data_IF_121017610582
#
_entry.id   IF_121017610582
#
_cell.length_a   1.000
_cell.length_b   1.000
_cell.length_c   1.000
_cell.angle_alpha   90.00
_cell.angle_beta   90.00
_cell.angle_gamma   90.00
#
_symmetry.space_group_name_H-M   'P 1'
#
loop_
_entity.id
_entity.type
_entity.pdbx_description
1 polymer ?
#
# COMPACT_ATOMS: atom_id res chain seq x y z
N UNK A 1 26.14 -20.09 -13.09
CA UNK A 1 26.79 -19.92 -13.94
C UNK A 1 25.99 -18.23 -14.35
N UNK A 2 26.49 -17.50 -14.61
CA UNK A 2 26.19 -16.19 -15.02
C UNK A 2 26.63 -15.75 -16.02
N UNK A 3 25.10 -15.27 -16.52
CA UNK A 3 25.61 -14.97 -18.21
C UNK A 3 26.42 -14.26 -18.87
N UNK A 4 27.01 -14.42 -20.16
CA UNK A 4 27.91 -13.88 -20.63
C UNK A 4 27.96 -11.99 -21.09
N UNK A 5 28.90 -11.41 -20.36
CA UNK A 5 28.62 -9.91 -21.20
C UNK A 5 28.24 -9.87 -22.66
N UNK A 6 26.83 -8.67 -22.24
CA UNK A 6 25.73 -8.55 -23.28
C UNK A 6 25.08 -9.12 -23.69
N UNK A 7 24.20 -10.58 -23.04
CA UNK A 7 23.46 -11.70 -22.95
C UNK A 7 21.73 -10.77 -23.07
N UNK A 8 21.76 -9.46 -22.62
CA UNK A 8 20.64 -9.05 -22.20
C UNK A 8 20.78 -7.68 -23.89
N UNK A 9 21.38 -7.64 -24.68
CA UNK A 9 21.29 -6.69 -25.55
C UNK A 9 20.40 -7.75 -26.70
N UNK A 10 20.52 -9.20 -27.05
CA UNK A 10 19.69 -10.16 -27.54
C UNK A 10 18.55 -10.94 -27.42
N UNK A 11 18.56 -10.50 -25.51
CA UNK A 11 17.70 -11.47 -24.84
C UNK A 11 16.42 -11.31 -25.61
N UNK A 12 15.34 -12.40 -26.21
CA UNK A 12 14.21 -11.66 -26.62
C UNK A 12 13.17 -11.78 -25.73
N UNK A 13 13.54 -12.81 -24.63
CA UNK A 13 12.81 -12.40 -23.37
C UNK A 13 12.92 -10.98 -22.59
N UNK A 14 14.00 -10.16 -22.63
CA UNK A 14 14.04 -9.32 -21.67
C UNK A 14 13.49 -7.62 -23.08
N UNK A 15 13.31 -8.22 -24.33
CA UNK A 15 12.60 -7.36 -25.14
C UNK A 15 11.18 -7.57 -25.04
N UNK A 16 11.08 -8.48 -25.28
CA UNK A 16 9.37 -8.80 -24.59
C UNK A 16 8.87 -8.34 -23.42
N UNK A 17 9.48 -7.74 -22.39
CA UNK A 17 9.30 -7.36 -21.46
C UNK A 17 8.32 -6.27 -21.58
N UNK A 18 7.00 -5.95 -20.76
CA UNK A 18 6.39 -4.70 -20.85
C UNK A 18 7.01 -3.63 -20.45
N UNK A 19 6.92 -2.39 -21.31
CA UNK A 19 7.82 -1.37 -20.45
C UNK A 19 7.12 -0.90 -19.24
N UNK A 20 7.91 -0.88 -17.84
CA UNK A 20 7.47 -0.54 -16.18
C UNK A 20 6.56 0.17 -16.29
N UNK A 21 5.31 0.58 -16.07
CA UNK A 21 4.29 1.79 -15.46
C UNK A 21 4.92 2.51 -14.48
N UNK A 22 5.54 4.07 -15.05
CA UNK A 22 6.49 4.60 -14.70
C UNK A 22 5.66 5.51 -13.24
N UNK A 23 4.31 5.53 -13.58
CA UNK A 23 3.29 6.03 -13.09
C UNK A 23 2.85 4.80 -11.73
N UNK A 24 3.79 5.32 -10.36
CA UNK A 24 3.55 4.60 -9.03
C UNK A 24 3.17 5.44 -8.19
N UNK A 25 2.18 6.16 -7.45
CA UNK A 25 1.37 7.04 -6.55
C UNK A 25 1.97 6.65 -5.47
N UNK A 26 1.83 5.79 -5.20
CA UNK A 26 2.19 5.46 -3.65
C UNK A 26 3.90 4.93 -3.49
N UNK A 27 4.33 4.81 -4.30
CA UNK A 27 5.60 4.43 -4.39
C UNK A 27 6.62 5.45 -2.92
N UNK A 28 7.14 5.34 -2.32
CA UNK A 28 7.77 5.86 -1.41
C UNK A 28 8.55 6.79 -1.99
N UNK A 29 9.38 7.97 -1.17
CA UNK A 29 10.47 8.66 -1.74
C UNK A 29 11.43 7.51 -1.81
N UNK A 30 13.06 7.78 -1.83
CA UNK A 30 14.09 6.78 -2.12
C UNK A 30 14.14 7.23 -0.34
N UNK A 31 14.26 8.02 -0.13
CA UNK A 31 15.01 8.55 1.22
C UNK A 31 14.10 7.49 2.23
N UNK A 32 12.88 7.85 2.47
CA UNK A 32 11.94 6.88 2.62
C UNK A 32 12.10 5.41 3.09
N UNK A 33 12.34 5.17 1.35
CA UNK A 33 12.42 3.63 1.26
C UNK A 33 14.29 2.86 2.07
N UNK A 34 14.53 4.16 2.37
CA UNK A 34 16.07 3.59 2.96
C UNK A 34 15.92 3.54 4.31
N UNK A 35 14.58 4.64 4.85
CA UNK A 35 14.55 4.36 6.11
C UNK A 35 13.51 3.27 6.50
N UNK A 36 12.71 2.90 5.93
CA UNK A 36 11.60 1.36 5.67
C UNK A 36 12.42 0.03 5.55
N UNK A 37 13.65 0.19 5.00
CA UNK A 37 14.93 -0.96 5.23
C UNK A 37 15.75 -0.60 5.65
N UNK A 38 16.15 0.62 6.75
CA UNK A 38 17.14 0.77 7.74
C UNK A 38 17.26 -0.68 8.26
N UNK A 39 16.92 -1.74 8.60
CA UNK A 39 17.12 -2.88 9.68
C UNK A 39 16.24 -4.04 8.98
N UNK A 40 16.49 -5.16 8.87
CA UNK A 40 16.16 -5.97 8.08
C UNK A 40 14.58 -6.47 8.87
N UNK A 41 13.56 -6.82 8.21
CA UNK A 41 12.22 -7.10 8.49
C UNK A 41 12.24 -8.21 9.92
N UNK A 42 11.76 -8.26 10.63
CA UNK A 42 11.15 -9.36 11.89
C UNK A 42 10.12 -10.24 10.98
N UNK A 43 9.44 -11.48 11.25
CA UNK A 43 8.63 -12.40 11.36
C UNK A 43 7.27 -11.41 11.33
N UNK A 44 6.76 -10.90 12.25
CA UNK A 44 6.39 -9.98 12.86
C UNK A 44 5.97 -8.69 11.34
N UNK A 45 7.27 -8.26 11.08
CA UNK A 45 6.77 -7.14 10.19
C UNK A 45 6.58 -7.44 8.56
N UNK A 46 7.09 -8.78 8.54
CA UNK A 46 6.85 -9.40 7.33
C UNK A 46 5.23 -10.31 7.25
N UNK A 47 4.74 -10.29 8.57
CA UNK A 47 3.28 -11.10 8.28
C UNK A 47 2.57 -9.63 8.20
N UNK A 48 2.62 -8.78 9.21
CA UNK A 48 1.74 -7.51 8.79
C UNK A 48 1.85 -6.93 7.34
N UNK A 49 3.18 -6.45 6.30
CA UNK A 49 2.98 -6.75 5.59
C UNK A 49 2.23 -7.35 4.29
N UNK A 50 2.48 -8.62 4.23
CA UNK A 50 1.61 -9.80 3.49
C UNK A 50 0.18 -9.44 4.31
N UNK A 51 -0.54 -9.29 5.08
CA UNK A 51 -1.55 -8.99 5.61
C UNK A 51 -2.04 -7.78 4.86
N UNK A 52 -1.29 -6.96 4.85
CA UNK A 52 -2.00 -5.42 4.57
C UNK A 52 -1.72 -5.54 2.90
N UNK A 53 -0.89 -5.90 2.11
CA UNK A 53 -1.30 -6.38 1.09
C UNK A 53 -2.32 -7.08 0.47
N UNK A 54 -2.57 -8.46 0.86
CA UNK A 54 -3.93 -9.14 0.78
C UNK A 54 -5.06 -8.20 0.75
N UNK A 55 -5.11 -7.98 2.08
CA UNK A 55 -6.21 -6.76 2.62
C UNK A 55 -6.69 -5.31 1.75
N UNK A 56 -5.28 -4.65 0.77
CA UNK A 56 -5.43 -3.69 -0.05
C UNK A 56 -5.98 -4.08 -1.32
N UNK A 57 -5.30 -5.10 -1.57
CA UNK A 57 -5.49 -6.35 -2.72
C UNK A 57 -7.03 -6.87 -2.61
N UNK A 58 -7.46 -7.18 -2.12
CA UNK A 58 -9.02 -7.32 -1.56
C UNK A 58 -9.92 -6.08 -1.96
N UNK A 59 -9.70 -5.05 -1.75
CA UNK A 59 -10.17 -3.53 -2.45
C UNK A 59 -10.06 -3.19 -3.24
N UNK A 60 -9.26 -3.61 -4.53
CA UNK A 60 -9.49 -3.78 -5.86
C UNK A 60 -7.89 -3.23 -6.75
N UNK A 61 -7.15 -2.89 -5.52
CA UNK A 61 -5.87 -2.32 -5.88
C UNK A 61 -4.77 -3.60 -6.30
N UNK A 62 -4.08 -3.17 -7.56
CA UNK A 62 -3.21 -3.66 -8.06
C UNK A 62 -1.72 -4.46 -7.20
N UNK A 63 -1.28 -5.41 -7.66
CA UNK A 63 -0.24 -5.65 -6.66
C UNK A 63 0.68 -4.98 -6.39
N UNK A 64 1.57 -4.17 -7.11
CA UNK A 64 2.27 -3.04 -7.40
C UNK A 64 1.86 -1.85 -6.37
N UNK A 65 0.73 -1.50 -6.52
CA UNK A 65 -0.30 -0.29 -5.25
C UNK A 65 0.00 -0.78 -4.08
N UNK A 66 -0.97 -2.26 -4.04
CA UNK A 66 -0.53 -2.77 -2.78
C UNK A 66 0.53 -3.07 -1.97
N UNK A 67 1.39 -3.29 -2.28
CA UNK A 67 2.78 -3.19 -2.25
C UNK A 67 3.45 -2.12 -1.64
N UNK A 68 3.15 -1.02 -2.50
CA UNK A 68 3.60 0.23 -2.16
C UNK A 68 2.47 0.82 -0.67
N UNK A 69 1.62 0.65 -0.64
CA UNK A 69 0.48 1.40 0.21
C UNK A 69 0.88 0.74 1.46
N UNK A 70 1.18 -0.86 1.85
CA UNK A 70 1.87 -1.83 2.69
C UNK A 70 3.12 -1.30 2.99
N UNK A 71 3.88 -0.59 2.30
CA UNK A 71 5.35 -0.31 2.25
C UNK A 71 5.31 1.15 3.46
N UNK A 72 4.48 2.36 2.79
CA UNK A 72 4.05 3.41 3.89
C UNK A 72 3.29 3.20 4.93
N UNK A 73 2.76 1.86 5.42
CA UNK A 73 2.63 1.48 6.28
C UNK A 73 3.59 1.04 7.55
N UNK A 74 4.49 0.25 6.74
CA UNK A 74 5.47 0.17 7.20
C UNK A 74 6.25 0.79 8.05
N UNK A 75 6.86 2.13 6.85
CA UNK A 75 7.41 3.51 6.96
C UNK A 75 6.74 4.01 8.37
N UNK A 76 5.22 4.13 8.53
CA UNK A 76 4.42 4.44 9.75
C UNK A 76 4.99 4.07 11.26
N UNK A 77 4.40 2.94 10.94
CA UNK A 77 4.69 1.66 12.35
C UNK A 77 6.68 2.08 12.41
N UNK A 78 7.61 2.19 11.89
CA UNK A 78 8.48 2.66 12.48
C UNK A 78 8.94 4.09 12.94
N UNK A 79 7.78 4.65 12.69
CA UNK A 79 8.13 6.74 12.92
C UNK A 79 6.98 6.46 14.80
N UNK A 80 6.54 5.58 14.75
CA UNK A 80 5.32 5.14 15.82
C UNK A 80 3.87 6.56 15.54
N UNK A 81 3.87 6.56 14.45
CA UNK A 81 2.85 7.71 14.01
C UNK A 81 1.52 7.09 13.82
N UNK A 82 0.63 7.39 14.54
CA UNK A 82 -0.71 7.31 14.95
C UNK A 82 -1.46 7.58 13.85
N UNK A 83 -1.42 7.80 12.68
CA UNK A 83 -2.52 7.79 11.76
C UNK A 83 -2.92 6.96 11.05
N UNK A 84 -4.12 6.96 10.31
CA UNK A 84 -4.25 5.51 9.71
C UNK A 84 -4.85 5.71 8.34
N UNK A 85 -4.59 4.82 7.31
CA UNK A 85 -5.58 4.38 6.58
C UNK A 85 -7.17 3.75 6.61
N UNK A 86 -8.27 4.24 5.81
CA UNK A 86 -9.67 3.95 6.01
C UNK A 86 -9.04 2.54 5.58
N UNK A 87 -8.09 2.29 4.57
CA UNK A 87 -8.07 0.76 4.01
C UNK A 87 -8.06 0.00 5.17
N UNK A 88 -7.49 0.23 6.27
CA UNK A 88 -7.48 -0.34 7.30
C UNK A 88 -8.02 -0.72 8.49
N UNK A 89 -9.13 0.05 8.31
CA UNK A 89 -10.36 0.33 9.16
C UNK A 89 -11.79 -0.74 8.53
N UNK A 90 -11.83 -1.74 9.78
CA UNK A 90 -13.45 -2.24 9.62
C UNK A 90 -14.57 -1.91 9.29
N UNK A 91 -14.89 -0.36 9.05
CA UNK A 91 -15.95 0.05 8.70
C UNK A 91 -15.73 0.59 7.29
N UNK A 92 -14.95 0.54 6.99
CA UNK A 92 -15.00 0.72 5.44
C UNK A 92 -15.44 -0.49 4.58
N UNK A 93 -16.36 0.07 3.86
CA UNK A 93 -17.24 -0.58 2.53
C UNK A 93 -16.80 0.27 1.53
N UNK A 94 -16.73 -0.92 0.62
CA UNK A 94 -16.79 -1.04 -0.91
C UNK A 94 -15.11 -0.73 -1.42
N UNK A 95 -14.91 -1.17 -2.64
CA UNK A 95 -13.32 -1.19 -3.74
C UNK A 95 -13.48 0.11 -4.73
N UNK A 96 -12.31 0.25 -4.76
CA UNK A 96 -11.85 0.74 -6.16
C UNK A 96 -12.63 0.77 -7.19
N UNK A 97 -13.60 -0.73 -7.89
CA UNK A 97 -14.58 -0.62 -8.28
C UNK A 97 -16.14 0.20 -8.47
N UNK A 98 -16.15 -0.16 -6.76
CA UNK A 98 -17.51 0.14 -6.69
C UNK A 98 -18.04 1.35 -5.61
N UNK A 99 -16.69 1.93 -5.46
CA UNK A 99 -16.54 3.76 -4.98
C UNK A 99 -16.60 2.98 -3.03
N UNK A 100 -15.70 4.33 -2.24
CA UNK A 100 -16.07 3.90 -0.92
C UNK A 100 -16.91 4.42 -0.09
N UNK A 101 -16.99 3.59 0.90
CA UNK A 101 -18.62 4.12 1.79
C UNK A 101 -17.57 3.95 3.63
N UNK A 102 -17.64 5.01 4.24
CA UNK A 102 -17.36 5.14 5.95
C UNK A 102 -18.94 4.47 6.60
N UNK A 103 -18.79 3.23 6.73
CA UNK A 103 -20.00 2.64 7.57
C UNK A 103 -20.06 3.07 9.16
N UNK A 104 -18.93 4.39 9.52
CA UNK A 104 -18.70 4.75 10.66
C UNK A 104 -18.71 6.26 10.96
N UNK A 105 -19.19 6.98 9.63
CA UNK A 105 -19.14 8.07 9.16
C UNK A 105 -19.23 9.09 9.98
N UNK A 106 -20.46 8.99 10.89
CA UNK A 106 -20.51 9.96 11.97
C UNK A 106 -19.30 10.35 13.15
N UNK A 107 -19.29 8.85 13.44
CA UNK A 107 -18.22 9.18 14.37
C UNK A 107 -16.60 9.32 14.00
N UNK A 108 -16.42 9.04 12.75
CA UNK A 108 -15.51 8.93 12.10
C UNK A 108 -15.30 11.23 11.41
N UNK A 109 -16.42 11.20 11.55
CA UNK A 109 -16.92 13.03 10.97
C UNK A 109 -16.02 13.44 10.18
N UNK A 110 -16.42 12.57 8.82
CA UNK A 110 -16.24 12.23 7.29
C UNK A 110 -17.77 12.45 6.90
N UNK A 111 -17.77 12.37 5.48
CA UNK A 111 -19.09 11.86 4.36
C UNK A 111 -18.90 10.77 4.65
N UNK A 112 -20.41 10.29 4.40
CA UNK A 112 -20.64 8.46 3.77
C UNK A 112 -19.85 7.87 2.84
N UNK A 113 -20.05 8.45 1.92
CA UNK A 113 -19.30 8.14 0.70
C UNK A 113 -17.83 9.05 0.92
N UNK A 114 -16.51 7.92 -0.07
CA UNK A 114 -15.38 8.86 0.74
C UNK A 114 -15.15 8.81 -1.05
N UNK A 115 -13.96 9.98 -0.71
CA UNK A 115 -13.05 10.32 -2.12
C UNK A 115 -12.05 9.03 -2.22
N UNK A 116 -11.44 8.19 -3.46
CA UNK A 116 -10.30 7.56 -3.68
C UNK A 116 -9.52 7.63 -2.79
N UNK A 117 -8.73 9.17 -3.05
CA UNK A 117 -7.97 9.65 -2.25
C UNK A 117 -7.71 9.91 -0.77
N UNK A 118 -8.85 10.19 -0.44
CA UNK A 118 -8.92 9.99 0.70
C UNK A 118 -8.80 8.58 1.69
N UNK A 119 -8.99 7.42 1.05
CA UNK A 119 -9.07 6.02 1.39
C UNK A 119 -7.16 5.73 1.74
N UNK A 120 -6.66 6.29 0.87
CA UNK A 120 -4.69 6.08 0.61
C UNK A 120 -4.19 7.37 1.54
N UNK A 121 -5.13 8.40 1.99
CA UNK A 121 -4.28 8.95 2.68
C UNK A 121 -4.61 9.26 3.61
N UNK A 122 -2.82 8.94 4.53
CA UNK A 122 -2.84 9.19 6.69
C UNK A 122 -3.93 10.20 7.07
N UNK A 123 -5.07 9.71 8.35
CA UNK A 123 -5.72 10.45 8.54
C UNK A 123 -5.68 10.53 10.42
N UNK A 124 -5.87 11.18 11.10
CA UNK A 124 -6.39 11.34 12.85
C UNK A 124 -7.65 10.74 12.22
N UNK A 125 -8.20 9.73 12.46
CA UNK A 125 -10.03 9.40 12.37
C UNK A 125 -10.43 8.62 13.40
N UNK A 126 -11.21 9.73 14.23
CA UNK A 126 -11.66 9.48 15.62
C UNK A 126 -12.56 8.25 15.72
N UNK A 127 -13.39 7.97 14.68
CA UNK A 127 -14.42 6.79 14.45
C UNK A 127 -13.25 5.37 14.09
N UNK A 128 -12.38 5.07 14.04
CA UNK A 128 -11.18 4.27 13.35
C UNK A 128 -11.19 3.09 14.15
N UNK A 129 -11.77 1.79 13.86
CA UNK A 129 -11.70 0.66 14.52
C UNK A 129 -10.73 -0.24 13.60
N UNK A 130 -9.71 -1.06 13.55
CA UNK A 130 -9.02 -1.44 13.00
C UNK A 130 -9.65 -2.99 12.98
N UNK A 131 -9.31 -3.94 11.57
CA UNK A 131 -9.64 -4.93 11.66
C UNK A 131 -8.64 -5.64 12.41
N UNK A 132 -9.60 -6.43 13.01
CA UNK A 132 -9.31 -7.44 13.98
C UNK A 132 -8.07 -8.69 13.23
#
# INVERSE_FOLDING_TARGET
MWPEPGHAAGCAAFEAMPAKTTDRPYRLSRADADTAHAEPWDDAAIGRFQGRVQRIRRRGFGEQDADDLAERLHLRDMHADHRVFCLECRHLAGTAATGWRCGNHKAADVARELAADLVTTFQACPGFNPAR
#
